data_IF_381422164161
#
_entry.id   IF_381422164161
#
_cell.length_a   1.000
_cell.length_b   1.000
_cell.length_c   1.000
_cell.angle_alpha   90.00
_cell.angle_beta   90.00
_cell.angle_gamma   90.00
#
_symmetry.space_group_name_H-M   'P 1'
#
loop_
_entity.id
_entity.type
_entity.pdbx_description
1 polymer ?
#
# COMPACT_ATOMS: atom_id res chain seq x y z
N UNK A 1 -13.19 19.69 -5.31
CA UNK A 1 -12.17 18.70 -5.42
C UNK A 1 -12.18 18.65 -6.84
N UNK A 2 -11.04 18.13 -7.72
CA UNK A 2 -10.59 18.10 -8.67
C UNK A 2 -10.60 16.29 -9.23
N UNK A 3 -11.46 16.06 -9.34
CA UNK A 3 -11.15 14.37 -9.59
C UNK A 3 -10.49 13.65 -10.68
N UNK A 4 -9.36 13.29 -10.47
CA UNK A 4 -8.95 12.57 -12.03
C UNK A 4 -9.24 11.35 -12.17
N UNK A 5 -10.13 10.59 -13.19
CA UNK A 5 -10.31 9.98 -13.55
C UNK A 5 -10.23 9.58 -15.47
N UNK A 6 -9.38 10.37 -15.95
CA UNK A 6 -9.13 10.64 -17.56
C UNK A 6 -8.48 9.20 -18.07
N UNK A 7 -8.73 8.43 -18.77
CA UNK A 7 -8.16 7.02 -18.81
C UNK A 7 -6.48 7.14 -19.58
N UNK A 8 -6.35 8.33 -19.97
CA UNK A 8 -4.98 8.27 -20.38
C UNK A 8 -4.09 8.96 -19.75
N UNK A 9 -4.65 9.65 -18.42
CA UNK A 9 -3.65 10.02 -17.38
C UNK A 9 -3.22 9.27 -16.48
N UNK A 10 -4.67 8.29 -16.34
CA UNK A 10 -4.54 6.72 -15.32
C UNK A 10 -3.67 5.94 -15.77
N UNK A 11 -3.78 5.77 -17.08
CA UNK A 11 -2.79 4.52 -17.66
C UNK A 11 -0.71 5.45 -17.30
N UNK A 12 -0.54 7.02 -17.99
CA UNK A 12 0.80 6.97 -17.38
C UNK A 12 1.05 7.36 -16.30
N UNK A 13 0.12 7.56 -15.14
CA UNK A 13 0.00 7.37 -13.91
C UNK A 13 0.44 6.59 -13.21
N UNK A 14 -0.09 5.14 -13.39
CA UNK A 14 0.30 3.88 -13.46
C UNK A 14 1.24 3.64 -13.75
N UNK A 15 1.73 4.21 -14.68
CA UNK A 15 2.96 3.33 -15.57
C UNK A 15 3.68 4.13 -14.78
N UNK A 16 4.07 5.43 -14.44
CA UNK A 16 4.87 5.89 -14.08
C UNK A 16 5.05 5.05 -12.55
N UNK A 17 4.10 5.55 -11.58
CA UNK A 17 4.14 4.71 -10.18
C UNK A 17 4.78 3.72 -10.16
N UNK A 18 4.13 2.24 -11.19
CA UNK A 18 4.80 1.29 -11.04
C UNK A 18 6.13 1.24 -10.79
N UNK A 19 6.73 1.96 -12.10
CA UNK A 19 8.55 1.56 -12.60
C UNK A 19 9.11 2.29 -11.39
N UNK A 20 8.36 3.54 -11.03
CA UNK A 20 9.03 4.61 -9.44
C UNK A 20 9.43 3.46 -8.58
N UNK A 21 8.30 3.26 -8.11
CA UNK A 21 8.02 2.09 -7.06
C UNK A 21 8.67 0.89 -7.14
N UNK A 22 9.00 -0.11 -8.48
CA UNK A 22 9.89 -1.10 -8.78
C UNK A 22 10.96 -0.99 -8.15
N UNK A 23 11.68 0.06 -9.24
CA UNK A 23 12.86 0.54 -9.18
C UNK A 23 13.69 0.95 -7.83
N UNK A 24 12.96 2.29 -7.31
CA UNK A 24 12.94 2.72 -5.90
C UNK A 24 13.34 1.44 -5.19
N UNK A 25 12.37 0.71 -4.64
CA UNK A 25 11.90 -0.10 -3.83
C UNK A 25 13.18 -1.15 -3.66
N UNK A 26 13.16 -1.93 -5.31
CA UNK A 26 14.37 -2.63 -5.63
C UNK A 26 15.44 -2.48 -4.85
N UNK A 27 15.98 -0.64 -5.42
CA UNK A 27 17.41 -0.55 -5.39
C UNK A 27 17.48 -0.17 -3.91
N UNK A 28 16.90 0.43 -3.14
CA UNK A 28 16.16 0.68 -1.69
C UNK A 28 17.43 -0.22 -1.03
N UNK A 29 16.43 -1.42 -1.25
CA UNK A 29 16.68 -2.67 -0.16
C UNK A 29 17.96 -2.94 -0.62
N UNK A 30 17.64 -3.82 -2.10
CA UNK A 30 19.62 -3.68 -2.79
C UNK A 30 20.72 -3.45 -1.90
N UNK A 31 20.49 -2.15 -1.78
CA UNK A 31 21.34 -0.81 -1.18
C UNK A 31 21.91 -1.55 -0.25
N UNK A 32 21.09 -0.97 1.05
CA UNK A 32 21.26 -1.37 2.33
C UNK A 32 21.48 -2.88 2.45
N UNK A 33 21.14 -3.98 1.59
CA UNK A 33 21.44 -5.27 1.69
C UNK A 33 23.13 -5.71 1.09
N UNK A 34 23.84 -4.37 0.19
CA UNK A 34 24.88 -4.46 -0.16
C UNK A 34 25.38 -5.57 -1.23
N UNK A 35 24.31 -6.14 -1.62
CA UNK A 35 23.58 -6.87 -3.04
C UNK A 35 22.48 -7.09 -3.69
N UNK A 36 22.34 -7.36 -4.79
CA UNK A 36 21.45 -7.41 -5.49
C UNK A 36 20.82 -8.61 -5.27
N UNK A 37 19.55 -8.40 -4.38
CA UNK A 37 18.35 -9.62 -4.29
C UNK A 37 18.11 -10.71 -4.94
N UNK A 38 18.30 -11.71 -4.82
CA UNK A 38 17.37 -12.36 -5.28
C UNK A 38 15.66 -12.57 -5.01
N UNK A 39 15.41 -12.73 -6.32
CA UNK A 39 13.64 -12.78 -6.24
C UNK A 39 13.12 -14.37 -6.63
N UNK A 40 12.49 -14.90 -5.52
CA UNK A 40 11.36 -16.07 -5.48
C UNK A 40 9.96 -15.46 -5.54
N UNK A 41 9.40 -15.32 -6.74
CA UNK A 41 8.30 -14.97 -7.49
C UNK A 41 6.76 -15.59 -6.82
N UNK A 42 7.42 -16.83 -6.42
CA UNK A 42 6.14 -17.03 -5.50
C UNK A 42 6.07 -16.50 -4.12
N UNK A 43 6.85 -16.22 -3.55
CA UNK A 43 6.95 -15.44 -2.10
C UNK A 43 6.25 -13.90 -2.19
N UNK A 44 7.52 -13.12 -3.15
CA UNK A 44 6.97 -12.07 -4.04
C UNK A 44 5.29 -11.65 -4.30
N UNK A 45 4.73 -12.37 -5.16
CA UNK A 45 3.78 -12.39 -5.31
C UNK A 45 2.09 -12.58 -4.20
N UNK A 46 3.19 -13.81 -3.02
CA UNK A 46 2.30 -13.84 -1.91
C UNK A 46 1.87 -12.56 -1.39
N UNK A 47 3.13 -12.17 -1.23
CA UNK A 47 3.35 -10.76 -0.05
C UNK A 47 2.90 -9.44 -1.08
N UNK A 48 2.60 -9.31 -2.37
CA UNK A 48 2.09 -8.25 -3.24
C UNK A 48 0.52 -8.58 -2.93
N UNK A 49 -0.29 -9.97 -3.31
CA UNK A 49 -1.83 -10.00 -3.37
C UNK A 49 -1.83 -9.84 -2.02
N UNK A 50 -1.26 -10.79 -0.94
CA UNK A 50 -2.11 -10.40 0.45
C UNK A 50 -2.26 -9.08 0.83
N UNK A 51 -1.13 -7.68 0.34
CA UNK A 51 -0.79 -7.21 0.95
C UNK A 51 -2.32 -5.89 0.64
N UNK A 52 -2.39 -6.19 -0.56
CA UNK A 52 -3.43 -5.69 -1.77
C UNK A 52 -4.62 -5.92 -1.22
N UNK A 53 -5.21 -7.25 -0.60
CA UNK A 53 -6.05 -7.82 -0.23
C UNK A 53 -6.90 -7.40 0.77
N UNK A 54 -5.72 -6.94 1.97
CA UNK A 54 -5.71 -6.40 2.90
C UNK A 54 -6.29 -4.79 3.07
N UNK A 55 -5.63 -3.95 2.33
CA UNK A 55 -5.40 -2.78 2.13
C UNK A 55 -6.58 -2.18 1.48
N UNK A 56 -7.53 -2.50 0.68
CA UNK A 56 -8.37 -2.19 -0.30
C UNK A 56 -9.61 -2.60 0.89
N UNK A 57 -9.74 -3.26 1.52
CA UNK A 57 -10.86 -3.44 2.61
C UNK A 57 -10.21 -2.31 4.02
N UNK A 58 -9.50 -2.76 4.61
CA UNK A 58 -8.79 -1.97 5.76
C UNK A 58 -9.09 -0.60 5.47
N UNK A 59 -8.48 0.13 4.34
CA UNK A 59 -8.36 1.53 3.83
C UNK A 59 -9.70 2.27 4.21
N UNK A 60 -10.99 1.68 3.42
CA UNK A 60 -12.36 2.76 3.34
C UNK A 60 -12.77 2.40 4.95
N UNK A 61 -12.58 1.18 5.45
CA UNK A 61 -13.03 1.19 7.19
C UNK A 61 -12.25 1.95 8.07
N UNK A 62 -10.76 2.43 7.67
CA UNK A 62 -10.05 3.05 8.47
C UNK A 62 -10.35 4.61 8.38
N UNK A 63 -10.72 5.11 7.43
CA UNK A 63 -11.50 6.61 7.60
C UNK A 63 -12.63 6.38 7.71
N UNK A 64 -13.74 5.76 7.58
CA UNK A 64 -14.92 5.68 8.07
C UNK A 64 -14.67 5.68 9.43
N UNK A 65 -13.96 5.22 10.32
CA UNK A 65 -13.85 4.96 11.71
C UNK A 65 -13.22 6.27 12.29
N UNK A 66 -12.36 6.70 11.54
CA UNK A 66 -11.70 7.94 11.98
C UNK A 66 -12.75 9.11 11.47
N UNK A 67 -13.38 9.53 10.83
CA UNK A 67 -14.53 10.33 10.26
C UNK A 67 -15.76 10.00 10.94
N UNK A 68 -16.06 9.05 11.64
CA UNK A 68 -16.67 9.10 12.67
C UNK A 68 -16.53 9.95 14.27
N UNK A 69 -15.41 9.49 14.48
CA UNK A 69 -15.12 10.35 15.56
C UNK A 69 -14.45 11.84 15.62
N UNK A 70 -13.66 12.28 14.39
CA UNK A 70 -12.78 13.81 14.29
C UNK A 70 -13.79 14.46 13.14
N UNK A 71 -15.01 14.12 12.32
CA UNK A 71 -15.96 14.73 11.92
C UNK A 71 -15.38 14.88 10.51
N UNK A 72 -13.98 14.48 9.99
CA UNK A 72 -13.44 14.95 8.85
C UNK A 72 -12.41 13.77 8.33
N UNK A 73 -12.12 13.65 7.06
CA UNK A 73 -12.07 12.73 6.61
C UNK A 73 -10.06 12.41 6.98
N UNK A 74 -9.63 11.02 6.90
CA UNK A 74 -8.66 10.64 7.43
C UNK A 74 -7.16 11.23 6.19
N UNK A 75 -7.76 10.52 4.93
CA UNK A 75 -7.29 10.89 3.65
C UNK A 75 -8.10 11.31 2.82
N UNK A 76 -7.95 11.74 1.55
CA UNK A 76 -8.91 11.78 0.33
C UNK A 76 -7.85 11.96 -1.05
N UNK A 77 -8.33 10.45 -1.37
CA UNK A 77 -7.92 10.24 -3.09
C UNK A 77 -7.92 11.21 -4.09
N UNK A 78 -7.39 11.69 -4.94
CA UNK A 78 -7.96 12.73 -5.72
C UNK A 78 -7.83 12.01 -7.00
N UNK A 79 -6.63 10.93 -7.31
CA UNK A 79 -6.67 10.36 -8.67
C UNK A 79 -8.12 9.11 -8.31
N UNK A 80 -8.61 8.70 -9.73
CA UNK A 80 -9.29 7.59 -9.16
C UNK A 80 -10.23 7.22 -7.65
N UNK A 81 -10.37 8.31 -7.39
CA UNK A 81 -11.63 8.43 -6.19
C UNK A 81 -12.53 7.36 -6.11
N UNK A 82 -12.37 6.22 -4.91
CA UNK A 82 -13.82 5.21 -4.95
C UNK A 82 -13.87 5.20 -3.27
N UNK A 83 -14.86 4.84 -2.95
CA UNK A 83 -15.52 4.80 -1.50
C UNK A 83 -15.77 5.99 -0.90
N UNK A 84 -16.20 7.31 -1.61
CA UNK A 84 -16.32 8.52 -1.87
C UNK A 84 -14.79 9.46 -1.22
N UNK A 85 -13.83 8.37 -2.15
CA UNK A 85 -12.56 9.23 -1.73
C UNK A 85 -11.65 8.53 -0.48
N UNK A 86 -12.22 7.99 0.09
CA UNK A 86 -11.59 6.85 1.00
C UNK A 86 -10.15 5.55 0.44
N UNK A 87 -10.82 5.74 -1.01
CA UNK A 87 -9.62 5.06 -1.85
C UNK A 87 -9.94 5.09 -2.73
N UNK A 88 -9.09 4.68 -3.58
CA UNK A 88 -8.56 4.88 -5.27
C UNK A 88 -8.63 3.82 -5.57
N UNK A 89 -9.15 3.47 -7.33
CA UNK A 89 -9.37 2.60 -8.13
C UNK A 89 -7.84 2.04 -8.33
N UNK A 90 -6.86 2.59 -8.42
CA UNK A 90 -5.16 2.56 -8.72
C UNK A 90 -4.88 1.66 -7.49
N UNK A 91 -5.44 1.33 -6.27
CA UNK A 91 -5.37 0.61 -5.65
C UNK A 91 -4.85 -1.06 -6.42
N UNK A 92 -5.27 -1.03 -6.99
CA UNK A 92 -4.90 -2.44 -8.33
C UNK A 92 -3.20 -2.64 -7.94
N UNK A 93 -3.05 -1.43 -8.60
CA UNK A 93 -1.36 -0.92 -8.76
C UNK A 93 -0.69 -0.82 -7.65
N UNK A 94 -0.96 0.29 -6.67
CA UNK A 94 -0.28 0.94 -5.60
C UNK A 94 -0.26 0.06 -4.04
N UNK A 95 -1.00 -0.71 -3.95
CA UNK A 95 -0.92 -1.56 -2.55
C UNK A 95 0.01 -2.67 -2.66
N UNK A 96 -0.30 -3.39 -4.05
CA UNK A 96 0.64 -4.31 -4.30
C UNK A 96 2.23 -3.86 -3.82
N UNK A 97 2.93 -2.66 -4.11
CA UNK A 97 3.89 -1.88 -3.84
C UNK A 97 4.43 -2.02 -2.45
N UNK A 98 3.35 -2.24 -1.79
CA UNK A 98 3.80 -2.08 -0.14
C UNK A 98 4.04 -3.67 -0.25
N UNK A 99 3.65 -5.03 -0.44
CA UNK A 99 4.16 -6.30 0.35
C UNK A 99 5.41 -5.72 -0.71
N UNK A 100 5.36 -5.60 -2.02
CA UNK A 100 6.40 -5.95 -2.42
C UNK A 100 7.82 -5.21 -1.62
N UNK A 101 7.99 -4.08 -1.32
CA UNK A 101 8.62 -3.55 -0.17
C UNK A 101 8.65 -4.33 1.21
N UNK A 102 7.76 -5.24 1.80
CA UNK A 102 8.12 -5.43 2.70
C UNK A 102 8.72 -7.00 2.34
N UNK A 103 8.48 -7.26 1.50
CA UNK A 103 8.92 -8.93 0.83
C UNK A 103 11.04 -8.40 0.79
N UNK A 104 11.19 -7.07 0.20
CA UNK A 104 12.38 -6.95 -0.19
C UNK A 104 13.32 -6.19 0.98
N UNK A 105 12.58 -5.71 2.29
CA UNK A 105 12.75 -5.61 3.81
C UNK A 105 12.82 -6.80 4.32
N UNK A 106 12.11 -8.00 4.34
CA UNK A 106 12.76 -8.93 4.82
C UNK A 106 13.53 -9.62 5.10
N UNK A 107 13.82 -10.07 3.40
CA UNK A 107 14.98 -10.52 2.58
C UNK A 107 16.15 -9.51 3.48
N UNK A 108 16.16 -8.40 3.39
CA UNK A 108 17.76 -7.52 4.02
C UNK A 108 17.48 -8.11 5.72
N UNK A 109 16.50 -7.73 6.29
CA UNK A 109 16.65 -8.66 7.55
C UNK A 109 17.59 -9.98 7.38
N UNK A 110 16.64 -10.79 6.81
CA UNK A 110 17.25 -12.24 6.65
C UNK A 110 19.14 -12.22 6.58
N UNK A 111 19.57 -11.49 5.75
CA UNK A 111 20.56 -11.18 5.13
C UNK A 111 21.77 -11.16 6.17
N UNK A 112 21.10 -9.83 7.47
CA UNK A 112 21.66 -9.55 8.30
C UNK A 112 21.46 -10.34 9.80
N UNK A 113 21.17 -11.81 9.70
CA UNK A 113 20.55 -12.51 10.38
C UNK A 113 19.44 -12.19 11.18
N UNK A 114 18.45 -11.26 11.52
CA UNK A 114 17.56 -10.21 11.74
C UNK A 114 16.14 -11.28 11.21
N UNK A 115 15.61 -11.95 12.33
CA UNK A 115 13.80 -12.20 12.68
C UNK A 115 13.66 -11.61 13.68
N UNK A 116 12.70 -10.95 13.02
CA UNK A 116 11.51 -10.01 13.70
C UNK A 116 10.14 -10.73 13.92
N UNK A 117 9.72 -11.21 15.49
CA UNK A 117 8.70 -11.52 15.50
C UNK A 117 7.25 -10.65 14.96
N UNK A 118 5.85 -11.87 14.63
CA UNK A 118 5.10 -11.58 13.73
C UNK A 118 4.79 -10.04 14.07
N UNK A 119 4.19 -9.82 15.81
CA UNK A 119 3.37 -8.46 16.31
C UNK A 119 4.75 -7.20 15.59
N UNK A 120 6.21 -7.34 15.26
CA UNK A 120 6.92 -6.42 14.67
C UNK A 120 7.05 -6.13 13.63
N UNK A 121 6.99 -7.22 12.87
CA UNK A 121 6.28 -6.67 11.48
C UNK A 121 5.30 -6.68 11.02
N UNK A 122 4.30 -6.72 11.61
CA UNK A 122 2.93 -5.88 11.64
C UNK A 122 2.87 -4.41 11.85
N UNK A 123 3.98 -4.16 12.96
CA UNK A 123 4.34 -2.67 13.62
C UNK A 123 4.55 -2.05 12.31
N UNK A 124 5.39 -2.45 11.18
CA UNK A 124 6.39 -1.91 10.53
C UNK A 124 5.20 -0.86 9.71
N UNK A 125 4.39 -0.87 8.82
CA UNK A 125 3.37 -0.36 8.02
C UNK A 125 3.40 0.89 9.07
N UNK A 126 3.04 1.31 10.50
CA UNK A 126 2.82 2.29 11.28
C UNK A 126 4.35 3.09 11.32
N UNK A 127 5.25 2.72 10.86
CA UNK A 127 6.30 3.44 11.06
C UNK A 127 6.24 3.76 9.40
N UNK A 128 6.49 3.04 8.53
CA UNK A 128 7.13 3.55 7.58
C UNK A 128 6.12 4.13 6.32
N UNK A 129 4.72 3.72 6.46
CA UNK A 129 3.56 4.23 5.98
C UNK A 129 3.78 5.68 5.97
N UNK A 130 3.91 6.79 6.72
CA UNK A 130 4.19 8.20 6.86
C UNK A 130 5.19 8.33 5.76
N UNK A 131 6.67 8.00 6.12
CA UNK A 131 7.18 8.12 4.68
C UNK A 131 7.24 7.74 3.35
N UNK A 132 6.26 6.75 3.00
CA UNK A 132 6.06 6.11 1.89
C UNK A 132 4.75 6.76 1.31
N UNK A 133 4.23 7.71 2.09
CA UNK A 133 3.02 8.50 1.46
C UNK A 133 3.24 9.47 1.16
N UNK A 134 4.50 10.12 1.95
CA UNK A 134 5.47 11.17 1.55
C UNK A 134 5.91 11.46 0.28
N UNK A 135 6.58 9.71 0.20
CA UNK A 135 6.96 9.17 -1.21
C UNK A 135 6.45 9.47 -2.41
N UNK A 136 4.55 9.05 -2.31
CA UNK A 136 4.05 8.15 -2.90
C UNK A 136 3.05 9.72 -3.18
N UNK A 137 3.17 10.50 -2.50
CA UNK A 137 2.69 12.11 -2.79
C UNK A 137 3.90 13.09 -3.39
N UNK A 138 5.15 12.68 -3.06
CA UNK A 138 6.10 13.68 -3.62
C UNK A 138 6.59 13.41 -5.16
N UNK A 139 6.06 11.68 -5.35
CA UNK A 139 6.29 11.76 -6.99
C UNK A 139 5.65 11.99 -7.68
N UNK A 140 4.35 11.86 -7.20
CA UNK A 140 3.17 11.96 -7.75
C UNK A 140 3.21 13.89 -8.47
N UNK A 141 3.68 14.55 -7.22
CA UNK A 141 3.63 16.27 -7.18
C UNK A 141 4.47 16.34 -8.40
N UNK A 142 6.35 15.47 -7.94
CA UNK A 142 7.34 15.77 -9.78
C UNK A 142 6.80 15.53 -10.65
N UNK A 143 6.20 14.24 -10.81
CA UNK A 143 6.03 13.85 -12.23
C UNK A 143 4.74 14.29 -13.02
N UNK A 144 3.44 14.83 -12.11
CA UNK A 144 2.06 15.17 -12.53
C UNK A 144 1.85 16.15 -12.42
N UNK A 145 2.39 17.24 -11.15
CA UNK A 145 2.09 18.78 -10.61
C UNK A 145 0.38 18.01 -10.08
N UNK A 146 0.43 17.16 -8.96
CA UNK A 146 -0.90 16.67 -8.44
C UNK A 146 -0.44 15.70 -7.05
N UNK A 147 -1.16 15.91 -6.34
CA UNK A 147 -1.45 15.39 -4.97
C UNK A 147 -1.94 14.18 -5.10
N UNK A 148 -1.60 13.05 -5.14
CA UNK A 148 -2.38 11.36 -4.99
C UNK A 148 -3.41 10.72 -4.37
N UNK A 149 -3.02 11.51 -2.86
CA UNK A 149 -3.78 11.84 -1.94
C UNK A 149 -3.87 12.47 -1.00
N UNK A 150 -4.40 13.50 -0.40
CA UNK A 150 -4.49 14.76 0.56
C UNK A 150 -4.75 14.16 1.79
N UNK A 151 -3.81 15.20 2.86
CA UNK A 151 -4.05 14.17 4.19
C UNK A 151 -5.06 16.07 4.60
N UNK A 152 -6.06 15.90 5.28
CA UNK A 152 -6.90 17.34 5.85
C UNK A 152 -6.23 18.09 6.79
N UNK A 153 -5.22 17.43 7.73
CA UNK A 153 -4.96 18.11 8.45
C UNK A 153 -3.20 18.36 8.45
N UNK A 154 -3.14 19.85 8.57
CA UNK A 154 -2.26 20.21 7.76
C UNK A 154 -0.72 20.16 8.27
N UNK A 155 -0.08 19.15 9.48
CA UNK A 155 0.86 18.33 9.35
C UNK A 155 1.55 17.67 8.28
N UNK A 156 2.75 17.97 8.44
CA UNK A 156 3.63 17.18 6.87
C UNK A 156 3.24 17.58 5.75
N UNK A 157 2.91 18.86 5.47
CA UNK A 157 2.49 19.19 4.05
C UNK A 157 1.39 18.53 3.25
N UNK A 158 0.19 18.28 4.30
CA UNK A 158 -0.62 17.65 4.21
C UNK A 158 -0.25 16.20 2.84
N UNK A 159 1.07 15.89 2.91
CA UNK A 159 1.42 15.00 1.69
C UNK A 159 1.46 13.51 2.67
N UNK A 160 0.91 13.50 4.09
CA UNK A 160 1.22 12.54 5.27
C UNK A 160 0.32 12.83 6.68
N UNK A 161 0.04 11.95 7.30
CA UNK A 161 -0.30 12.34 8.61
C UNK A 161 -0.04 11.45 10.04
N UNK A 162 -0.03 12.26 10.95
CA UNK A 162 0.42 11.18 12.40
C UNK A 162 -0.54 10.24 12.83
N UNK A 163 -2.04 11.27 11.97
CA UNK A 163 -3.03 10.07 12.91
C UNK A 163 -3.30 8.90 12.28
N UNK A 164 -2.40 8.58 10.81
CA UNK A 164 -2.66 7.50 10.48
C UNK A 164 -1.71 5.87 11.04
N UNK A 165 -0.65 6.65 12.00
CA UNK A 165 -0.12 5.19 12.47
C UNK A 165 -0.79 4.61 13.22
N UNK A 166 -1.70 4.71 13.87
CA UNK A 166 -2.83 3.70 14.70
C UNK A 166 -3.68 2.87 13.50
N UNK A 167 -4.46 3.45 12.55
CA UNK A 167 -4.52 2.86 11.71
C UNK A 167 -4.01 1.48 11.06
N UNK A 168 -2.75 2.22 10.44
CA UNK A 168 -1.79 1.29 9.65
C UNK A 168 -1.13 0.45 10.80
N UNK A 169 -1.29 0.51 11.89
CA UNK A 169 -0.92 -0.23 12.27
C UNK A 169 -1.40 -1.85 13.13
N UNK A 170 -3.23 -1.45 12.87
CA UNK A 170 -4.31 -2.52 12.60
C UNK A 170 -3.86 -3.39 11.60
N UNK A 171 -4.06 -2.84 10.20
CA UNK A 171 -3.80 -2.81 8.88
C UNK A 171 -2.87 -3.96 8.99
N UNK A 172 -1.66 -3.51 9.34
CA UNK A 172 -0.19 -4.34 10.09
C UNK A 172 -0.04 -5.15 10.14
N UNK A 173 -0.75 -5.20 11.09
CA UNK A 173 -1.65 -6.50 12.01
C UNK A 173 -2.04 -8.07 11.41
N UNK A 174 -3.16 -7.05 10.50
CA UNK A 174 -4.16 -8.33 9.80
C UNK A 174 -3.27 -8.28 8.92
N UNK A 175 -2.81 -8.00 7.93
CA UNK A 175 -1.33 -8.18 6.91
C UNK A 175 -0.49 -9.33 6.98
N UNK A 176 0.33 -9.05 8.21
CA UNK A 176 1.22 -9.81 9.03
C UNK A 176 0.87 -11.11 9.37
N UNK A 177 -0.25 -11.23 10.35
CA UNK A 177 -0.78 -12.49 10.21
C UNK A 177 -1.51 -13.30 9.16
N UNK A 178 -1.87 -12.43 8.26
CA UNK A 178 -2.17 -13.49 7.04
C UNK A 178 -1.23 -13.63 6.35
N UNK A 179 -0.13 -12.64 5.64
CA UNK A 179 1.03 -13.57 5.45
C UNK A 179 1.45 -14.31 5.94
N UNK A 180 1.74 -14.53 7.01
CA UNK A 180 2.49 -15.96 7.77
C UNK A 180 1.85 -17.25 7.35
N UNK A 181 0.70 -16.81 7.68
CA UNK A 181 -0.88 -18.12 7.48
C UNK A 181 -0.27 -18.61 6.02
N UNK A 182 -0.68 -17.61 5.24
CA UNK A 182 -0.19 -18.39 3.42
C UNK A 182 1.34 -18.38 3.66
N UNK A 183 1.91 -18.28 4.03
CA UNK A 183 3.64 -18.45 3.88
C UNK A 183 3.93 -19.81 4.59
N UNK A 184 2.92 -20.24 5.42
CA UNK A 184 3.39 -21.45 6.23
C UNK A 184 2.43 -22.72 5.19
N UNK A 185 1.50 -22.27 4.56
CA UNK A 185 1.02 -23.48 3.41
C UNK A 185 2.34 -23.96 2.57
N UNK A 186 1.71 -25.17 2.34
CA UNK A 186 2.33 -25.56 1.12
C UNK A 186 2.37 -24.62 -0.29
N UNK A 187 3.56 -24.59 -0.80
CA UNK A 187 3.45 -23.87 -1.95
C UNK A 187 2.28 -24.34 -3.30
N UNK A 188 0.84 -22.85 -3.52
CA UNK A 188 0.06 -22.99 -3.54
C UNK A 188 -0.32 -21.64 -4.85
N UNK A 189 0.07 -21.26 -6.00
CA UNK A 189 -0.06 -20.62 -6.70
C UNK A 189 -1.85 -19.80 -6.80
N UNK A 190 -2.58 -21.09 -5.89
CA UNK A 190 -3.79 -20.38 -6.15
C UNK A 190 -4.27 -19.00 -5.03
N UNK A 191 -2.99 -19.24 -3.69
CA UNK A 191 -3.18 -18.67 -2.89
C UNK A 191 -3.13 -17.12 -3.22
N UNK A 192 -1.79 -16.35 -3.98
CA UNK A 192 -1.63 -15.17 -4.51
C UNK A 192 -2.69 -14.64 -5.59
N UNK A 193 -3.57 -15.66 -6.20
CA UNK A 193 -4.22 -15.26 -7.33
C UNK A 193 -5.18 -15.17 -6.87
N UNK A 194 -6.20 -16.00 -5.81
CA UNK A 194 -7.83 -15.67 -4.81
C UNK A 194 -7.42 -14.11 -4.10
N UNK A 195 -6.00 -14.34 -3.13
CA UNK A 195 -6.15 -12.67 -2.71
C UNK A 195 -5.95 -11.55 -3.70
N UNK A 196 -5.54 -11.72 -5.01
CA UNK A 196 -5.81 -10.76 -5.57
C UNK A 196 -6.72 -10.42 -6.23
N UNK A 197 -7.84 -11.09 -6.87
CA UNK A 197 -9.03 -11.23 -7.26
C UNK A 197 -9.93 -10.58 -5.96
N UNK A 198 -9.39 -11.20 -4.91
CA UNK A 198 -10.55 -10.53 -3.77
C UNK A 198 -10.46 -9.23 -3.04
N UNK A 199 -8.96 -8.69 -4.02
CA UNK A 199 -8.36 -7.32 -3.98
C UNK A 199 -9.36 -6.59 -5.22
N UNK A 200 -9.41 -6.69 -6.43
CA UNK A 200 -9.92 -6.56 -7.75
C UNK A 200 -11.86 -6.45 -7.44
N UNK A 201 -12.25 -7.46 -6.61
CA UNK A 201 -13.56 -7.68 -6.18
C UNK A 201 -13.43 -6.18 -5.08
N UNK A 202 -12.83 -6.14 -3.83
CA UNK A 202 -13.02 -4.73 -3.05
C UNK A 202 -12.78 -3.71 -4.00
N UNK A 203 -12.00 -3.15 -4.64
CA UNK A 203 -12.18 -2.24 -5.93
C UNK A 203 -13.50 -1.80 -6.75
N UNK A 204 -13.96 -3.09 -7.25
CA UNK A 204 -14.77 -3.12 -7.68
C UNK A 204 -16.15 -2.32 -7.08
N UNK A 205 -16.21 -3.60 -5.69
CA UNK A 205 -17.00 -3.04 -4.67
C UNK A 205 -17.30 -1.23 -4.25
N UNK A 206 -16.14 -0.57 -4.32
CA UNK A 206 -15.88 0.74 -4.29
C UNK A 206 -16.45 1.74 -4.84
N UNK A 207 -15.96 1.34 -6.30
CA UNK A 207 -16.31 1.92 -7.68
C UNK A 207 -17.72 1.88 -8.10
N UNK A 208 -18.46 0.92 -7.74
CA UNK A 208 -19.98 0.64 -7.82
C UNK A 208 -20.73 0.56 -7.33
N UNK A 209 -20.51 0.79 -5.73
CA UNK A 209 -21.27 0.48 -4.77
C UNK A 209 -21.51 1.83 -3.94
N UNK A 210 -20.14 2.73 -4.09
CA UNK A 210 -19.76 3.37 -3.00
C UNK A 210 -19.90 5.07 -3.62
N UNK A 211 -19.65 5.13 -4.87
CA UNK A 211 -19.33 6.08 -5.68
C UNK A 211 -20.99 6.68 -6.33
#
# INVERSE_FOLDING_TARGET
MLEITGPVFLLKFTVVGVLFGAIFFYLLWSLIARQFLRVNFYDLAVYMASGFMVAVYTEPIHDYVYRYFAGEFLWIYQVWPIFGGASSGLAIFTWPFYGYHLYFFTKTLHRYGLHLPMWLKGSIPALDGVPFDMIANGASLFFFNIIFFYYPRPELWHLSSWWVIPFYWVSGMIYAYTLRHFLEQKRNWRIPLVCYVLGCLGVFIGEFFFN
#
